data_IF_554004050268
#
_entry.id   IF_554004050268
#
_cell.length_a   1.000
_cell.length_b   1.000
_cell.length_c   1.000
_cell.angle_alpha   90.00
_cell.angle_beta   90.00
_cell.angle_gamma   90.00
#
_symmetry.space_group_name_H-M   'P 1'
#
loop_
_entity.id
_entity.type
_entity.pdbx_description
1 polymer ?
#
# COMPACT_ATOMS: atom_id res chain seq x y z
N UNK A 1 12.99 -1.73 -9.69
CA UNK A 1 10.95 -2.14 -10.18
C UNK A 1 10.61 -1.70 -9.31
N UNK A 2 9.68 -0.32 -9.60
CA UNK A 2 9.19 0.90 -8.74
C UNK A 2 8.19 0.52 -8.43
N UNK A 3 7.28 0.68 -7.29
CA UNK A 3 6.31 -0.19 -6.62
C UNK A 3 4.86 -0.02 -7.34
N UNK A 4 4.40 -0.86 -7.32
CA UNK A 4 3.21 -1.14 -7.79
C UNK A 4 2.05 -0.99 -6.30
N UNK A 5 1.94 0.74 -5.92
CA UNK A 5 0.84 0.96 -5.77
C UNK A 5 -0.45 1.13 -6.59
N UNK A 6 -1.24 -0.30 -6.61
CA UNK A 6 -1.74 -0.60 -7.61
C UNK A 6 -3.26 0.13 -6.95
N UNK A 7 -3.33 1.71 -7.17
CA UNK A 7 -4.41 2.10 -6.82
C UNK A 7 -6.22 1.07 -7.20
N UNK A 8 -6.53 0.78 -5.71
CA UNK A 8 -7.64 -0.04 -5.86
C UNK A 8 -8.92 1.00 -6.51
N UNK A 9 -8.98 1.20 -7.61
CA UNK A 9 -9.84 0.98 -8.47
C UNK A 9 -11.18 0.39 -8.71
N UNK A 10 -12.23 0.79 -8.19
CA UNK A 10 -13.13 0.04 -8.57
C UNK A 10 -13.20 -0.82 -10.03
N UNK A 11 -12.87 0.12 -10.96
CA UNK A 11 -12.50 -0.39 -12.32
C UNK A 11 -11.89 -1.95 -12.59
N UNK A 12 -10.50 -1.62 -12.32
CA UNK A 12 -9.45 -2.44 -12.43
C UNK A 12 -9.08 -3.95 -10.98
N UNK A 13 -10.60 -3.80 -10.19
CA UNK A 13 -10.66 -4.69 -9.12
C UNK A 13 -10.78 -6.21 -9.74
N UNK A 14 -10.38 -7.30 -9.95
CA UNK A 14 -10.65 -8.34 -10.49
C UNK A 14 -11.09 -9.25 -9.47
N UNK A 15 -11.65 -9.07 -8.49
CA UNK A 15 -12.05 -9.50 -7.17
C UNK A 15 -13.95 -10.14 -7.35
N UNK A 16 -14.12 -11.26 -7.16
CA UNK A 16 -15.57 -11.42 -7.42
C UNK A 16 -16.45 -10.29 -6.79
N UNK A 17 -17.07 -10.85 -6.94
CA UNK A 17 -18.51 -9.06 -6.32
C UNK A 17 -18.86 -9.66 -5.59
N UNK A 18 -19.00 -8.81 -4.39
CA UNK A 18 -19.65 -9.12 -3.21
C UNK A 18 -20.55 -8.23 -2.70
N UNK A 19 -21.96 -8.85 -2.63
CA UNK A 19 -22.90 -8.13 -1.82
C UNK A 19 -22.37 -7.69 -1.03
N UNK A 20 -22.50 -6.12 -0.53
CA UNK A 20 -22.07 -5.33 0.30
C UNK A 20 -23.19 -5.85 1.67
N UNK A 21 -24.34 -6.02 1.60
CA UNK A 21 -25.26 -6.47 2.76
C UNK A 21 -25.37 -7.94 2.83
N UNK A 22 -25.04 -8.85 1.90
CA UNK A 22 -24.66 -9.89 2.30
C UNK A 22 -23.57 -10.94 2.65
N UNK A 23 -22.71 -10.28 2.28
CA UNK A 23 -21.17 -10.90 1.77
C UNK A 23 -21.07 -11.96 0.50
N UNK A 24 -22.25 -12.00 -0.06
CA UNK A 24 -22.39 -13.12 -0.98
C UNK A 24 -22.32 -12.71 -2.32
N UNK A 25 -21.59 -13.74 -2.73
CA UNK A 25 -21.41 -13.26 -4.33
C UNK A 25 -22.77 -12.90 -5.41
N UNK A 26 -22.90 -11.83 -5.66
CA UNK A 26 -23.89 -11.14 -6.68
C UNK A 26 -23.53 -9.70 -6.04
N UNK A 27 -23.88 -8.97 -7.29
CA UNK A 27 -24.01 -7.43 -7.56
C UNK A 27 -24.92 -7.06 -6.66
N UNK A 28 -24.12 -5.64 -5.73
CA UNK A 28 -25.32 -5.15 -4.80
C UNK A 28 -26.91 -5.22 -5.53
N UNK A 29 -27.09 -4.83 -7.14
CA UNK A 29 -27.90 -4.34 -7.84
C UNK A 29 -28.79 -5.48 -7.68
N UNK A 30 -28.41 -6.73 -7.73
CA UNK A 30 -29.29 -7.57 -7.73
C UNK A 30 -29.83 -8.42 -6.29
N UNK A 31 -29.37 -7.84 -5.43
CA UNK A 31 -29.63 -8.12 -4.34
C UNK A 31 -31.12 -7.55 -3.68
N UNK A 32 -31.77 -8.82 -3.13
CA UNK A 32 -32.95 -9.13 -3.14
C UNK A 32 -33.23 -9.00 -1.40
N UNK A 33 -31.86 -8.31 -0.38
CA UNK A 33 -32.25 -8.24 0.81
C UNK A 33 -33.43 -6.98 1.02
N UNK A 34 -34.66 -7.34 1.96
CA UNK A 34 -35.51 -6.77 2.55
C UNK A 34 -34.93 -5.99 3.84
N UNK A 35 -35.19 -4.97 3.37
CA UNK A 35 -35.30 -3.94 4.84
C UNK A 35 -34.79 -4.56 6.04
N UNK A 36 -35.81 -5.82 6.42
CA UNK A 36 -35.92 -6.16 7.72
C UNK A 36 -34.32 -6.88 8.30
N UNK A 37 -33.85 -7.50 7.48
CA UNK A 37 -32.73 -8.18 7.76
C UNK A 37 -31.48 -7.73 8.40
N UNK A 38 -30.99 -7.79 9.40
CA UNK A 38 -29.69 -7.11 9.95
C UNK A 38 -28.56 -7.38 9.10
N UNK A 39 -28.04 -5.89 9.13
CA UNK A 39 -26.73 -6.05 7.76
C UNK A 39 -26.11 -7.00 8.28
N UNK A 40 -25.20 -7.50 7.51
CA UNK A 40 -24.24 -8.84 7.78
C UNK A 40 -22.93 -8.06 6.89
N UNK A 41 -21.93 -8.16 7.93
CA UNK A 41 -20.65 -7.24 7.40
C UNK A 41 -19.68 -7.73 6.34
N UNK A 42 -20.24 -7.16 4.85
CA UNK A 42 -19.19 -7.78 3.82
C UNK A 42 -17.72 -8.94 3.88
N UNK A 43 -17.20 -7.96 5.00
CA UNK A 43 -16.17 -8.78 5.44
C UNK A 43 -16.34 -10.05 6.05
N UNK A 44 -16.41 -10.18 7.16
CA UNK A 44 -16.60 -11.60 8.15
C UNK A 44 -18.38 -11.81 8.13
N UNK A 45 -19.07 -11.34 7.12
CA UNK A 45 -20.38 -12.47 6.98
C UNK A 45 -21.31 -12.03 8.11
N UNK A 46 -20.82 -11.75 9.37
CA UNK A 46 -21.36 -11.88 10.50
C UNK A 46 -22.55 -10.93 10.85
N UNK A 47 -23.52 -11.08 12.01
CA UNK A 47 -24.00 -9.68 12.03
C UNK A 47 -24.47 -8.93 12.29
N UNK A 48 -23.25 -8.19 12.29
CA UNK A 48 -23.04 -6.60 12.38
C UNK A 48 -22.96 -5.41 11.83
N UNK A 49 -22.64 -4.30 12.03
CA UNK A 49 -22.36 -3.26 11.09
C UNK A 49 -20.39 -2.97 10.73
N UNK A 50 -20.46 -2.25 10.05
CA UNK A 50 -18.47 -2.39 10.05
C UNK A 50 -17.79 -2.13 10.89
N UNK A 51 -18.58 -0.71 11.69
CA UNK A 51 -18.35 -0.22 12.88
C UNK A 51 -18.16 -1.35 13.81
N UNK A 52 -18.48 -2.21 14.24
CA UNK A 52 -18.39 -3.32 15.06
C UNK A 52 -17.03 -3.50 15.64
N UNK A 53 -16.56 -2.85 16.77
CA UNK A 53 -15.35 -2.77 17.67
C UNK A 53 -14.83 -4.20 18.24
N UNK A 54 -15.46 -5.43 18.09
CA UNK A 54 -15.46 -6.80 18.63
C UNK A 54 -15.31 -7.74 17.40
N UNK A 55 -15.15 -7.71 16.23
CA UNK A 55 -15.09 -8.33 14.71
C UNK A 55 -13.79 -8.63 14.82
N UNK A 56 -13.38 -9.73 15.14
CA UNK A 56 -11.95 -10.24 14.47
C UNK A 56 -11.06 -10.28 13.76
N UNK A 57 -12.11 -10.04 12.37
CA UNK A 57 -11.76 -9.33 11.00
C UNK A 57 -11.39 -8.40 11.02
N UNK A 58 -12.05 -7.16 11.88
CA UNK A 58 -11.82 -6.12 11.51
C UNK A 58 -9.99 -5.67 11.20
N UNK A 59 -9.74 -5.18 10.30
CA UNK A 59 -8.63 -4.28 9.44
C UNK A 59 -7.94 -3.39 10.90
N UNK A 60 -9.44 -2.66 11.39
CA UNK A 60 -8.82 -1.67 12.76
C UNK A 60 -8.54 -2.47 13.55
N UNK A 61 -8.65 -3.90 14.20
CA UNK A 61 -8.42 -4.37 15.18
C UNK A 61 -7.43 -5.63 14.53
N UNK A 62 -7.28 -5.68 14.05
CA UNK A 62 -5.90 -6.72 13.41
C UNK A 62 -4.75 -5.59 13.62
N UNK A 63 -4.10 -5.10 14.88
CA UNK A 63 -2.18 -4.99 14.71
C UNK A 63 -1.55 -5.53 13.77
N UNK A 64 -1.14 -4.22 12.88
CA UNK A 64 -0.30 -5.28 12.08
C UNK A 64 1.06 -5.62 12.71
N UNK A 65 1.62 -6.64 12.07
CA UNK A 65 2.42 -7.73 12.89
C UNK A 65 3.38 -6.49 13.01
N UNK A 66 4.40 -6.61 14.37
CA UNK A 66 5.25 -5.96 14.90
C UNK A 66 6.61 -5.70 13.86
N UNK A 67 7.15 -4.98 13.16
CA UNK A 67 7.97 -4.93 11.97
C UNK A 67 9.20 -6.16 12.58
N UNK A 68 10.03 -7.24 12.02
CA UNK A 68 11.14 -7.79 12.55
C UNK A 68 12.29 -7.07 12.12
N UNK A 69 11.92 -5.66 11.42
CA UNK A 69 13.22 -4.90 11.09
C UNK A 69 13.64 -3.86 11.88
N UNK A 70 14.62 -3.29 12.69
CA UNK A 70 14.64 -2.27 13.15
C UNK A 70 14.59 -1.13 12.65
N UNK A 71 13.50 -0.50 12.17
CA UNK A 71 13.29 0.63 10.71
C UNK A 71 14.13 1.75 10.79
N UNK A 72 14.51 1.83 12.23
CA UNK A 72 15.44 3.03 12.50
C UNK A 72 16.78 3.01 11.68
N UNK A 73 17.36 1.47 11.67
CA UNK A 73 18.87 1.47 11.03
C UNK A 73 18.26 1.28 9.45
N UNK A 74 17.46 0.95 9.11
CA UNK A 74 17.05 0.85 7.58
C UNK A 74 17.25 1.86 7.01
N UNK A 75 16.19 2.96 7.61
CA UNK A 75 16.47 4.59 7.25
C UNK A 75 17.47 5.43 7.48
N UNK A 76 18.77 4.59 8.22
CA UNK A 76 20.22 5.47 8.32
C UNK A 76 20.69 4.64 7.59
N UNK A 77 21.00 3.26 6.65
CA UNK A 77 21.55 2.57 5.82
C UNK A 77 20.88 3.69 4.52
N UNK A 78 19.59 3.65 4.00
CA UNK A 78 19.46 4.52 3.06
C UNK A 78 19.85 5.71 2.80
N UNK A 79 19.76 6.16 3.82
CA UNK A 79 19.86 8.32 3.44
C UNK A 79 21.67 7.66 3.32
N UNK A 80 22.51 6.69 4.34
CA UNK A 80 23.72 6.91 3.76
C UNK A 80 24.24 6.19 2.39
N UNK A 81 23.87 5.47 1.71
CA UNK A 81 23.38 5.41 0.21
C UNK A 81 23.15 6.24 -0.22
N UNK A 82 21.68 6.90 -0.38
CA UNK A 82 21.24 8.24 -0.96
C UNK A 82 22.83 9.27 -1.09
N UNK A 83 23.55 9.26 0.14
CA UNK A 83 24.57 10.40 0.15
C UNK A 83 25.73 9.83 -0.47
N UNK A 84 25.52 8.31 -0.68
CA UNK A 84 27.19 8.10 -1.16
C UNK A 84 26.81 8.37 -3.21
N UNK A 85 25.50 7.89 -3.32
CA UNK A 85 25.12 8.16 -4.66
C UNK A 85 25.38 9.45 -5.37
N UNK A 86 25.23 10.35 -4.71
CA UNK A 86 25.23 12.10 -4.72
C UNK A 86 26.43 12.15 -4.68
N UNK A 87 27.74 12.15 -4.30
CA UNK A 87 29.23 12.04 -4.00
C UNK A 87 29.78 11.85 -5.37
N UNK A 88 29.40 10.45 -5.52
CA UNK A 88 29.68 9.29 -6.73
C UNK A 88 29.64 10.60 -7.73
N UNK A 89 28.27 11.02 -8.40
CA UNK A 89 27.88 12.02 -9.32
C UNK A 89 28.27 13.38 -9.02
N UNK A 90 28.70 13.71 -7.88
CA UNK A 90 29.42 15.35 -7.77
C UNK A 90 31.03 14.65 -8.14
N UNK A 91 31.82 13.77 -8.03
CA UNK A 91 33.02 13.10 -8.76
C UNK A 91 32.66 12.79 -9.85
N UNK A 92 31.75 12.20 -10.14
CA UNK A 92 31.74 11.93 -11.91
C UNK A 92 31.87 13.47 -12.82
N UNK A 93 30.93 14.56 -12.08
CA UNK A 93 30.93 15.82 -13.23
C UNK A 93 32.26 17.12 -12.77
N UNK A 94 32.35 16.55 -12.23
CA UNK A 94 34.16 17.37 -11.61
C UNK A 94 34.88 16.33 -12.40
N UNK A 95 34.92 15.31 -12.79
CA UNK A 95 35.64 14.42 -13.94
C UNK A 95 35.60 14.86 -15.28
N UNK A 96 34.92 15.02 -15.58
CA UNK A 96 33.97 15.14 -16.87
C UNK A 96 34.49 16.51 -16.92
N UNK A 97 34.39 17.86 -16.27
CA UNK A 97 34.38 19.43 -16.50
C UNK A 97 36.09 18.98 -16.45
N UNK A 98 36.83 18.46 -15.68
CA UNK A 98 38.39 18.76 -16.08
C UNK A 98 38.85 17.89 -16.90
N UNK A 99 38.18 17.03 -17.57
CA UNK A 99 38.76 16.42 -19.06
C UNK A 99 38.29 17.45 -20.20
N UNK A 100 37.98 18.31 -19.99
CA UNK A 100 37.17 19.03 -21.25
C UNK A 100 37.77 20.47 -21.94
N UNK A 101 38.51 20.56 -20.63
CA UNK A 101 39.26 21.89 -20.95
C UNK A 101 40.85 21.52 -20.39
N UNK A 102 41.52 21.29 -21.72
CA UNK A 102 43.11 21.37 -21.17
C UNK A 102 43.36 22.52 -20.73
N UNK A 103 44.68 23.07 -20.19
CA UNK A 103 44.85 24.40 -20.08
C UNK A 103 45.52 25.00 -21.50
N UNK A 104 44.92 26.03 -21.54
CA UNK A 104 45.76 26.83 -23.20
C UNK A 104 47.35 27.25 -22.36
N UNK A 105 47.66 26.53 -22.69
CA UNK A 105 49.20 27.27 -22.66
C UNK A 105 49.24 28.80 -23.55
#
# INVERSE_FOLDING_TARGET
MSGLLSLLHSRFCNRNPKCIKYARSHFNRNCKKSFQTPDKWAICGGPHPTNFSRCSKNLINTKPAKPTVNVWEERKKQQQAKMALRTQHTDQLIKHNTTSNPARD
#
